data_IF_861571223441
#
_entry.id   IF_861571223441
#
_cell.length_a   1.000
_cell.length_b   1.000
_cell.length_c   1.000
_cell.angle_alpha   90.00
_cell.angle_beta   90.00
_cell.angle_gamma   90.00
#
_symmetry.space_group_name_H-M   'P 1'
#
loop_
_entity.id
_entity.type
_entity.pdbx_description
1 polymer ?
#
# COMPACT_ATOMS: atom_id res chain seq x y z
N UNK A 1 24.54 36.51 -35.20
CA UNK A 1 25.26 36.50 -33.96
C UNK A 1 23.27 36.44 -32.68
N UNK A 2 22.19 36.85 -33.28
CA UNK A 2 21.45 36.98 -32.13
C UNK A 2 20.48 35.52 -32.60
N UNK A 3 20.78 34.59 -33.54
CA UNK A 3 20.11 33.36 -33.76
C UNK A 3 21.14 32.40 -33.06
N UNK A 4 22.27 32.44 -32.69
CA UNK A 4 23.20 31.34 -31.84
C UNK A 4 23.02 31.40 -30.36
N UNK A 5 21.71 32.62 -29.69
CA UNK A 5 21.23 32.85 -28.42
C UNK A 5 20.21 31.74 -28.37
N UNK A 6 19.37 31.90 -29.31
CA UNK A 6 18.08 31.26 -29.35
C UNK A 6 18.15 29.55 -28.82
N UNK A 7 19.44 29.19 -29.26
CA UNK A 7 19.07 27.31 -29.95
C UNK A 7 19.78 27.10 -27.89
N UNK A 8 20.56 27.70 -27.46
CA UNK A 8 21.16 27.51 -26.01
C UNK A 8 20.17 27.63 -25.28
N UNK A 9 18.57 28.41 -25.10
CA UNK A 9 17.77 28.31 -24.38
C UNK A 9 17.07 27.19 -24.64
N UNK A 10 16.75 26.49 -25.83
CA UNK A 10 15.94 25.82 -26.07
C UNK A 10 16.75 23.74 -25.25
N UNK A 11 18.14 23.85 -25.24
CA UNK A 11 18.12 23.03 -24.42
C UNK A 11 18.19 22.58 -22.90
N UNK A 12 18.14 23.96 -21.99
CA UNK A 12 17.90 23.73 -21.06
C UNK A 12 16.56 22.92 -20.48
N UNK A 13 15.58 22.65 -21.20
CA UNK A 13 13.95 22.32 -20.87
C UNK A 13 14.12 21.04 -20.50
N UNK A 14 14.81 19.47 -20.87
CA UNK A 14 14.95 18.79 -20.70
C UNK A 14 15.51 17.73 -20.12
N UNK A 15 15.39 18.70 -18.62
CA UNK A 15 16.46 17.73 -17.74
C UNK A 15 15.03 16.97 -16.62
N UNK A 16 14.03 17.33 -16.47
CA UNK A 16 13.25 16.47 -15.45
C UNK A 16 12.12 15.41 -15.62
N UNK A 17 13.08 14.37 -16.06
CA UNK A 17 12.68 12.86 -16.36
C UNK A 17 12.81 12.79 -14.64
N UNK A 18 11.36 12.98 -13.74
CA UNK A 18 11.93 12.41 -12.42
C UNK A 18 11.63 11.08 -12.53
N UNK A 19 12.65 9.81 -12.21
CA UNK A 19 12.57 8.46 -12.22
C UNK A 19 11.41 8.08 -10.74
N UNK A 20 10.62 8.00 -11.35
CA UNK A 20 9.45 7.00 -10.43
C UNK A 20 10.22 5.66 -10.05
N UNK A 21 10.95 5.36 -8.42
CA UNK A 21 11.68 4.89 -7.68
C UNK A 21 10.27 3.59 -7.62
N UNK A 22 10.20 2.80 -8.69
CA UNK A 22 9.04 1.60 -8.24
C UNK A 22 9.91 0.54 -7.32
N UNK A 23 9.49 0.69 -5.80
CA UNK A 23 9.82 -0.09 -5.04
C UNK A 23 9.26 -1.21 -5.01
N UNK A 24 10.05 -2.25 -5.31
CA UNK A 24 9.54 -3.90 -5.63
C UNK A 24 9.61 -4.44 -4.41
N UNK A 25 8.68 -4.26 -3.80
CA UNK A 25 8.32 -5.10 -2.47
C UNK A 25 8.36 -6.36 -3.03
N UNK A 26 9.35 -7.41 -2.42
CA UNK A 26 9.54 -8.55 -2.68
C UNK A 26 8.32 -9.53 -2.17
N UNK A 27 7.49 -9.96 -2.67
CA UNK A 27 6.54 -11.25 -2.32
C UNK A 27 7.05 -12.29 -1.55
N UNK A 28 6.61 -12.81 -0.42
CA UNK A 28 6.57 -14.04 0.12
C UNK A 28 5.59 -14.79 0.27
N UNK A 29 5.72 -15.58 -0.51
CA UNK A 29 4.08 -16.73 -0.07
C UNK A 29 3.15 -16.18 0.20
N UNK A 30 2.60 -14.89 -1.07
CA UNK A 30 1.43 -14.07 -1.08
C UNK A 30 1.55 -12.90 -0.68
N UNK A 31 2.54 -13.07 0.77
CA UNK A 31 2.67 -11.30 1.65
C UNK A 31 3.35 -10.58 1.27
N UNK A 32 3.33 -9.04 1.59
CA UNK A 32 3.57 -7.79 0.68
C UNK A 32 4.08 -6.98 2.47
N UNK A 33 4.39 -5.78 2.46
CA UNK A 33 4.50 -4.99 3.09
C UNK A 33 4.42 -3.45 2.22
N UNK A 34 3.26 -2.47 2.30
CA UNK A 34 3.24 -1.41 1.64
C UNK A 34 3.20 -0.39 2.71
N UNK A 35 3.22 0.95 2.35
CA UNK A 35 2.84 2.11 2.72
C UNK A 35 2.07 2.10 1.95
N UNK A 36 1.28 3.57 2.51
CA UNK A 36 0.48 4.55 1.59
C UNK A 36 0.76 4.80 0.43
N UNK A 37 0.05 4.77 -0.56
CA UNK A 37 0.15 4.92 -1.84
C UNK A 37 1.42 3.90 -2.56
N UNK A 38 2.02 3.17 -2.00
CA UNK A 38 2.34 2.11 -2.54
C UNK A 38 2.08 0.58 -3.27
N UNK A 39 2.23 0.03 -3.96
CA UNK A 39 2.01 -1.24 -4.59
C UNK A 39 3.27 -2.07 -4.85
N UNK A 40 2.25 -3.41 -4.84
CA UNK A 40 3.24 -4.38 -5.62
C UNK A 40 2.32 -5.91 -6.35
N UNK A 41 2.71 -6.31 -6.89
CA UNK A 41 2.17 -7.59 -8.08
C UNK A 41 2.60 -8.78 -7.51
N UNK A 42 1.45 -9.35 -6.73
CA UNK A 42 1.16 -10.71 -5.64
C UNK A 42 0.99 -11.91 -6.89
N UNK A 43 2.18 -13.06 -7.55
CA UNK A 43 1.93 -13.51 -7.86
C UNK A 43 1.26 -15.00 -7.31
N UNK A 44 -0.33 -15.38 -7.22
CA UNK A 44 -0.77 -16.37 -6.64
C UNK A 44 -1.90 -17.24 -7.50
N UNK A 45 -2.31 -18.18 -7.30
CA UNK A 45 -3.29 -19.42 -8.12
C UNK A 45 -2.70 -18.84 -9.50
N UNK A 46 -1.43 -18.93 -9.88
CA UNK A 46 -1.47 -18.76 -11.67
C UNK A 46 -1.63 -17.22 -12.07
N UNK A 47 -1.88 -16.32 -11.19
CA UNK A 47 -2.55 -15.24 -12.12
C UNK A 47 -1.59 -13.86 -10.94
N UNK A 48 -1.49 -12.73 -11.71
CA UNK A 48 -0.98 -11.55 -10.96
C UNK A 48 -1.74 -10.97 -10.68
N UNK A 49 -1.56 -10.88 -9.68
CA UNK A 49 -3.00 -9.36 -8.94
C UNK A 49 -1.72 -7.88 -8.29
N UNK A 50 -2.31 -7.13 -8.89
CA UNK A 50 -1.86 -5.64 -7.94
C UNK A 50 -2.33 -5.54 -6.70
N UNK A 51 -1.48 -5.55 -5.79
CA UNK A 51 -2.33 -4.71 -4.30
C UNK A 51 -1.54 -3.46 -4.22
N UNK A 52 -2.46 -2.79 -4.16
CA UNK A 52 -2.15 -1.25 -3.58
C UNK A 52 -2.87 -0.64 -2.70
N UNK A 53 -2.01 0.20 -1.46
CA UNK A 53 -2.30 0.78 -0.39
C UNK A 53 -3.00 2.12 -0.63
N UNK A 54 -4.24 2.35 -0.82
CA UNK A 54 -5.06 3.91 -0.96
C UNK A 54 -4.71 4.47 -0.28
N UNK A 55 -4.94 4.17 1.10
CA UNK A 55 -4.84 4.80 2.36
C UNK A 55 -4.24 3.92 3.77
N UNK A 56 -3.57 4.45 4.46
CA UNK A 56 -3.43 3.58 5.47
C UNK A 56 -3.32 5.13 7.11
N UNK A 57 -3.86 4.50 8.08
CA UNK A 57 -3.71 5.35 9.33
C UNK A 57 -4.21 4.40 9.93
N UNK A 58 -3.22 4.84 11.18
CA UNK A 58 -3.28 4.04 12.36
C UNK A 58 -3.22 4.75 13.70
N UNK A 59 -4.06 4.74 14.13
CA UNK A 59 -5.09 5.35 15.42
C UNK A 59 -4.99 4.44 17.36
N UNK A 60 -4.47 3.11 17.32
CA UNK A 60 -4.64 2.94 17.72
C UNK A 60 -3.38 3.04 19.01
N UNK A 61 -4.28 2.91 20.33
CA UNK A 61 -4.01 3.38 21.93
C UNK A 61 -2.24 2.76 21.56
N UNK A 62 -1.79 3.98 21.46
CA UNK A 62 -0.27 3.57 21.72
C UNK A 62 -0.18 2.61 23.23
N UNK A 63 1.45 2.03 23.04
CA UNK A 63 1.29 1.08 24.28
C UNK A 63 1.62 1.67 25.49
N UNK A 64 1.60 1.22 26.73
CA UNK A 64 1.80 1.74 28.13
C UNK A 64 0.91 3.12 27.65
N UNK A 65 -0.12 3.59 27.64
CA UNK A 65 -1.18 4.92 27.92
C UNK A 65 -2.47 4.61 28.30
N UNK A 66 -3.22 4.92 28.90
CA UNK A 66 -4.65 4.22 29.53
C UNK A 66 -5.68 5.41 28.19
N UNK A 67 -5.74 4.74 27.32
CA UNK A 67 -6.88 5.48 26.45
C UNK A 67 -8.50 5.34 26.56
N UNK A 68 -9.31 6.61 26.46
CA UNK A 68 -10.93 6.30 26.77
C UNK A 68 -11.11 5.16 25.77
N UNK A 69 -10.23 5.50 24.26
CA UNK A 69 -10.81 4.81 23.42
C UNK A 69 -9.43 3.81 22.72
N UNK A 70 -10.01 2.81 22.77
CA UNK A 70 -9.08 1.77 21.81
C UNK A 70 -8.01 2.10 20.48
N UNK A 71 -8.74 2.91 19.52
CA UNK A 71 -8.52 3.21 18.08
C UNK A 71 -8.60 1.87 17.75
N UNK A 72 -7.69 2.29 16.18
CA UNK A 72 -8.22 1.64 15.28
C UNK A 72 -6.51 1.67 14.30
N UNK A 73 -6.02 0.50 13.34
CA UNK A 73 -5.12 0.33 11.86
C UNK A 73 -6.35 0.33 11.33
N UNK A 74 -6.44 1.28 10.30
CA UNK A 74 -7.21 1.11 8.83
C UNK A 74 -6.17 0.90 7.22
N UNK A 75 -6.88 0.00 6.88
CA UNK A 75 -5.86 -0.06 5.74
C UNK A 75 -7.26 -0.19 4.48
N UNK A 76 -7.33 1.19 3.52
CA UNK A 76 -8.09 0.86 2.68
C UNK A 76 -6.69 0.36 0.94
N UNK A 77 -7.16 -1.10 0.84
CA UNK A 77 -6.74 -1.69 -0.10
C UNK A 77 -7.16 -1.77 -1.50
N UNK A 78 -6.54 -1.19 -2.72
CA UNK A 78 -7.03 -2.01 -3.95
C UNK A 78 -6.29 -2.98 -4.60
N UNK A 79 -7.17 -3.79 -5.35
CA UNK A 79 -6.93 -5.30 -5.95
C UNK A 79 -7.37 -4.82 -7.22
N UNK A 80 -6.47 -5.35 -8.17
CA UNK A 80 -6.64 -5.33 -9.89
C UNK A 80 -6.12 -6.63 -10.20
N UNK A 81 -6.63 -7.55 -11.05
CA UNK A 81 -6.40 -8.21 -11.82
C UNK A 81 -5.75 -7.87 -13.38
N UNK A 82 -5.02 -8.54 -13.87
CA UNK A 82 -4.80 -8.48 -14.91
C UNK A 82 -5.82 -8.01 -16.14
N UNK A 83 -6.95 -7.75 -16.43
CA UNK A 83 -8.17 -7.30 -17.14
C UNK A 83 -8.91 -6.93 -16.56
N UNK A 84 -9.24 -7.05 -15.49
CA UNK A 84 -10.17 -6.00 -14.55
C UNK A 84 -10.12 -4.67 -13.72
N UNK A 85 -11.03 -4.29 -13.29
CA UNK A 85 -11.50 -3.22 -12.77
C UNK A 85 -10.62 -3.62 -11.60
N UNK A 86 -10.32 -2.20 -10.54
CA UNK A 86 -10.02 -2.31 -9.37
C UNK A 86 -11.32 -2.38 -8.67
N UNK A 87 -10.98 -2.77 -7.61
CA UNK A 87 -12.05 -3.21 -6.01
C UNK A 87 -11.31 -2.86 -5.07
N UNK A 88 -12.04 -2.05 -4.47
CA UNK A 88 -11.53 -0.95 -3.18
C UNK A 88 -11.97 -2.38 -1.89
N UNK A 89 -11.38 -2.55 -1.02
CA UNK A 89 -11.47 -3.23 0.40
C UNK A 89 -10.93 -2.46 1.36
N UNK A 90 -11.49 -2.17 2.30
CA UNK A 90 -10.70 -1.74 3.67
C UNK A 90 -10.99 -3.05 5.03
N UNK A 91 -9.54 -3.27 5.27
CA UNK A 91 -9.17 -4.15 6.42
C UNK A 91 -8.73 -3.33 7.77
N UNK A 92 -9.43 -3.52 9.10
CA UNK A 92 -9.06 -3.05 10.52
C UNK A 92 -8.35 -3.32 11.23
N UNK A 93 -7.51 -3.29 11.86
CA UNK A 93 -6.88 -4.04 13.22
C UNK A 93 -6.84 -3.18 14.70
N UNK A 94 -7.81 -3.78 15.70
CA UNK A 94 -8.01 -2.87 16.67
C UNK A 94 -9.34 -3.29 17.01
N UNK A 95 -10.16 -1.81 17.17
CA UNK A 95 -11.71 -1.93 18.11
C UNK A 95 -12.46 -2.76 16.63
N UNK A 96 -12.36 -2.42 15.59
CA UNK A 96 -13.18 -2.87 13.95
C UNK A 96 -13.62 -4.33 14.27
N UNK A 97 -12.27 -5.50 14.27
CA UNK A 97 -12.06 -6.65 14.37
C UNK A 97 -12.42 -7.01 13.36
N UNK A 98 -11.95 -6.76 12.20
CA UNK A 98 -12.41 -6.73 10.39
C UNK A 98 -10.73 -6.93 9.52
N UNK A 99 -10.20 -7.68 10.40
CA UNK A 99 -8.35 -8.07 9.68
C UNK A 99 -8.52 -8.78 8.54
N UNK A 100 -9.77 -8.90 7.64
CA UNK A 100 -9.46 -10.22 6.65
C UNK A 100 -11.20 -9.98 5.84
N UNK A 101 -10.63 -9.91 4.56
CA UNK A 101 -11.81 -9.53 3.72
C UNK A 101 -11.96 -11.04 2.44
N UNK A 102 -13.07 -11.61 2.04
CA UNK A 102 -12.97 -12.11 1.14
C UNK A 102 -12.93 -11.33 -0.20
N UNK A 103 -12.04 -11.30 -1.25
CA UNK A 103 -12.33 -10.84 -2.52
C UNK A 103 -12.51 -11.97 -3.54
N UNK A 104 -12.80 -11.50 -4.75
CA UNK A 104 -12.50 -12.26 -6.03
C UNK A 104 -12.39 -11.32 -7.06
N UNK A 105 -11.27 -12.06 -7.75
CA UNK A 105 -10.45 -11.35 -8.84
C UNK A 105 -10.01 -12.11 -9.98
N UNK A 106 -10.86 -12.09 -10.99
CA UNK A 106 -11.06 -12.86 -12.43
C UNK A 106 -11.92 -14.11 -12.14
N UNK A 107 -12.98 -13.88 -11.26
CA UNK A 107 -13.61 -14.95 -11.00
C UNK A 107 -13.19 -16.40 -9.79
N UNK A 108 -11.89 -15.60 -9.03
CA UNK A 108 -10.86 -16.20 -8.50
C UNK A 108 -10.93 -15.84 -7.28
N UNK A 109 -11.81 -16.54 -6.03
CA UNK A 109 -11.80 -16.44 -4.91
C UNK A 109 -10.28 -16.62 -3.58
N UNK A 110 -10.48 -14.89 -3.16
CA UNK A 110 -9.25 -14.72 -2.43
C UNK A 110 -9.64 -14.47 -1.04
N UNK A 111 -8.38 -14.96 -0.11
CA UNK A 111 -8.83 -14.33 1.14
C UNK A 111 -7.28 -12.97 1.38
N UNK A 112 -7.69 -11.81 1.92
CA UNK A 112 -7.18 -10.70 2.14
C UNK A 112 -7.01 -10.59 3.29
N UNK A 113 -6.22 -10.73 3.99
CA UNK A 113 -5.70 -10.19 5.14
C UNK A 113 -5.01 -8.68 5.87
N UNK A 114 -4.98 -8.71 6.37
CA UNK A 114 -4.76 -7.35 7.09
C UNK A 114 -3.44 -8.14 8.76
N UNK A 115 -1.99 -8.47 8.07
CA UNK A 115 -1.56 -9.23 9.29
C UNK A 115 -0.85 -8.08 10.45
N UNK A 116 -0.17 -7.06 10.11
CA UNK A 116 0.31 -6.01 10.87
C UNK A 116 -0.01 -4.67 9.92
N UNK A 117 0.30 -3.47 10.94
CA UNK A 117 0.80 -2.44 11.02
C UNK A 117 1.45 -1.48 11.47
N UNK A 118 2.56 -1.21 11.57
CA UNK A 118 4.29 -1.45 11.93
C UNK A 118 4.91 0.07 11.01
N UNK A 119 5.38 0.88 12.37
CA UNK A 119 5.47 0.78 13.77
C UNK A 119 4.21 0.65 14.34
N UNK A 120 4.18 0.32 15.92
CA UNK A 120 2.85 0.30 16.38
C UNK A 120 2.86 1.67 17.02
N UNK A 121 2.00 2.45 17.24
CA UNK A 121 2.07 4.32 17.93
C UNK A 121 2.86 4.07 19.31
N UNK A 122 3.72 5.36 19.09
CA UNK A 122 4.00 5.16 20.43
C UNK A 122 4.81 6.62 20.22
N UNK A 123 5.33 7.15 21.20
CA UNK A 123 6.17 8.50 20.91
C UNK A 123 7.40 8.29 20.56
N UNK A 124 8.05 7.10 20.25
CA UNK A 124 9.20 7.11 19.69
C UNK A 124 8.97 7.11 18.19
N UNK A 125 7.18 6.66 17.60
CA UNK A 125 7.05 6.19 16.28
C UNK A 125 6.12 7.17 15.80
N UNK A 126 6.24 8.46 16.43
CA UNK A 126 5.04 9.39 15.53
C UNK A 126 5.67 9.81 14.47
N UNK A 127 6.32 10.33 14.32
CA UNK A 127 7.22 10.73 13.08
C UNK A 127 7.20 9.64 11.93
N UNK A 128 7.23 8.03 12.69
CA UNK A 128 7.83 7.33 11.44
C UNK A 128 6.68 6.59 10.74
N UNK A 129 6.73 6.18 8.91
CA UNK A 129 6.08 6.00 8.00
C UNK A 129 5.52 4.87 8.57
N UNK A 130 3.85 4.37 8.74
CA UNK A 130 3.47 2.91 8.72
C UNK A 130 3.26 2.10 7.36
N UNK A 131 3.84 0.92 8.03
CA UNK A 131 3.91 -0.05 6.72
C UNK A 131 2.62 -0.92 6.95
N UNK A 132 1.79 -1.37 5.84
CA UNK A 132 1.13 -2.92 6.51
C UNK A 132 1.66 -3.98 5.62
N UNK A 133 1.56 -5.16 6.64
CA UNK A 133 2.00 -6.36 6.11
C UNK A 133 0.66 -7.10 5.59
N UNK A 134 0.00 -7.10 4.20
CA UNK A 134 -1.47 -7.92 3.32
C UNK A 134 -0.22 -9.00 3.29
N UNK A 135 -1.40 -10.07 3.41
CA UNK A 135 -1.33 -11.15 2.77
C UNK A 135 -2.70 -11.84 2.09
N UNK A 136 -1.97 -12.33 0.53
CA UNK A 136 -3.26 -12.50 0.01
C UNK A 136 -3.23 -14.07 -0.58
N UNK A 137 -4.40 -14.82 -0.16
CA UNK A 137 -4.50 -16.38 -0.53
C UNK A 137 -5.16 -17.12 -1.07
N UNK A 138 -5.36 -18.09 -1.95
CA UNK A 138 -6.37 -18.31 -2.72
C UNK A 138 -7.30 -19.47 -1.81
N UNK A 139 -8.63 -19.26 -2.06
CA UNK A 139 -9.65 -19.69 -0.88
C UNK A 139 -10.24 -21.16 -1.80
#
# INVERSE_FOLDING_TARGET
MKTLLVLVLFWAALGLVQCQKNDVTPVIDGTVKLRASQSATVKTAGKSVLLRVAKLSDSRCPTNMQCIWQGQALAEVELRGATGDAQLTSLCLGACQNDSAAVVIEAVPYWLVLASVDPYPSAATASKPSTATLRLTPR
#
